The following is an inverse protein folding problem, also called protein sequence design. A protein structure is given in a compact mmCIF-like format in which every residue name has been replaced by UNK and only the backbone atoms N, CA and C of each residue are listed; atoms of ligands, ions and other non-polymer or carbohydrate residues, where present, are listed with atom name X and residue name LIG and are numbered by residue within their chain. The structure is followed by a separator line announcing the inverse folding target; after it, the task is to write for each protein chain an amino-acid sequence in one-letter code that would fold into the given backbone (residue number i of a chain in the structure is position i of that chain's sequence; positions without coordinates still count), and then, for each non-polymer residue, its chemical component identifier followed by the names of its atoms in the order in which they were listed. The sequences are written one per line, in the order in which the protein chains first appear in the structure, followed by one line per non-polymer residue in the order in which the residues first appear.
data_IF_674299902049
#
_entry.id   IF_674299902049
#
_cell.length_a   1.000
_cell.length_b   1.000
_cell.length_c   1.000
_cell.angle_alpha   90.00
_cell.angle_beta   90.00
_cell.angle_gamma   90.00
#
_symmetry.space_group_name_H-M   'P 1'
#
loop_
_entity.id
_entity.type
_entity.pdbx_description
1 polymer ?
#
# COMPACT_ATOMS: atom_id res chain seq x y z
N UNK A 1 -13.77 18.89 -1.37
CA UNK A 1 -14.93 17.66 -1.76
C UNK A 1 -14.97 16.44 -0.66
N UNK A 2 -15.70 15.93 -0.56
CA UNK A 2 -15.65 14.63 0.09
C UNK A 2 -15.44 13.51 -0.59
N UNK A 3 -15.13 12.62 -0.60
CA UNK A 3 -15.30 10.99 -0.86
C UNK A 3 -15.22 10.03 -0.16
N UNK A 4 -15.86 8.91 -0.83
CA UNK A 4 -15.70 7.71 0.10
C UNK A 4 -14.42 6.86 -0.66
N UNK A 5 -13.56 6.29 -0.01
CA UNK A 5 -13.19 5.40 -0.91
C UNK A 5 -13.47 3.53 -0.27
N UNK A 6 -13.67 2.81 -1.05
CA UNK A 6 -13.66 1.59 -0.71
C UNK A 6 -12.68 0.56 -1.55
N UNK A 7 -12.25 -0.26 -0.79
CA UNK A 7 -10.63 -1.05 -1.10
C UNK A 7 -11.18 -2.59 -0.61
N UNK A 8 -11.40 -3.09 -1.97
CA UNK A 8 -11.27 -4.77 -1.91
C UNK A 8 -10.43 -5.13 -2.36
N UNK A 9 -9.96 -6.47 -1.38
CA UNK A 9 -8.84 -7.66 -1.34
C UNK A 9 -9.32 -8.37 -2.25
N UNK A 10 -8.86 -8.48 -3.67
CA UNK A 10 -9.16 -9.71 -4.59
C UNK A 10 -8.03 -10.87 -4.52
N UNK A 11 -7.22 -10.77 -3.53
CA UNK A 11 -6.03 -11.87 -3.38
C UNK A 11 -6.87 -13.18 -2.74
N UNK A 12 -6.41 -14.42 -2.71
CA UNK A 12 -7.12 -15.72 -2.15
C UNK A 12 -6.21 -15.92 -1.10
N UNK A 13 -5.23 -15.02 -0.52
CA UNK A 13 -4.47 -15.78 0.61
C UNK A 13 -3.15 -14.74 1.45
N UNK A 14 -3.51 -13.58 0.80
CA UNK A 14 -2.98 -12.43 1.64
C UNK A 14 -3.77 -11.40 2.48
N UNK A 15 -3.76 -11.18 3.35
CA UNK A 15 -4.49 -10.05 3.84
C UNK A 15 -3.26 -8.64 3.51
N UNK A 16 -4.06 -7.56 3.60
CA UNK A 16 -3.59 -6.14 3.78
C UNK A 16 -3.33 -5.66 5.44
N UNK A 17 -2.46 -4.86 5.51
CA UNK A 17 -2.26 -4.03 6.95
C UNK A 17 -3.15 -3.30 6.68
N UNK A 18 -3.04 -2.38 7.71
CA UNK A 18 -3.45 -0.60 7.96
C UNK A 18 -3.41 0.02 6.30
N UNK A 19 -4.27 0.07 5.54
CA UNK A 19 -3.79 1.26 4.51
C UNK A 19 -3.99 2.56 5.04
N UNK A 20 -2.51 3.54 5.02
CA UNK A 20 -2.25 4.90 4.83
C UNK A 20 -2.79 5.41 3.45
N UNK A 21 -3.65 6.38 3.02
CA UNK A 21 -3.98 6.98 2.10
C UNK A 21 -4.34 8.68 2.30
N UNK A 22 -3.60 9.33 1.06
CA UNK A 22 -3.23 10.56 0.91
C UNK A 22 -4.28 11.60 -0.26
N UNK A 23 -4.99 12.48 -0.31
CA UNK A 23 -5.06 13.67 -1.23
C UNK A 23 -4.03 14.24 -1.56
N UNK A 24 -3.14 14.38 -2.27
CA UNK A 24 -2.25 15.77 -2.68
C UNK A 24 -2.26 16.30 -4.33
N UNK A 25 -1.31 17.04 -4.38
CA UNK A 25 -0.84 17.58 -5.79
C UNK A 25 -0.04 16.61 -6.39
N UNK A 26 -0.40 17.37 -7.60
CA UNK A 26 0.19 16.61 -9.01
C UNK A 26 1.91 15.49 -8.59
N UNK A 27 2.12 17.06 -7.74
CA UNK A 27 4.14 16.67 -7.86
C UNK A 27 4.56 15.66 -6.87
N UNK A 28 3.40 15.30 -5.98
CA UNK A 28 3.52 14.16 -4.65
C UNK A 28 2.95 12.58 -5.64
N UNK A 29 3.95 11.56 -5.50
CA UNK A 29 3.79 10.81 -5.25
C UNK A 29 4.26 9.36 -4.43
N UNK A 30 4.10 8.34 -3.56
CA UNK A 30 4.72 7.97 -2.78
C UNK A 30 5.86 6.85 -3.03
N UNK A 31 6.31 6.48 -4.33
CA UNK A 31 7.27 6.40 -4.98
C UNK A 31 7.63 6.25 -6.17
N UNK A 32 8.83 5.85 -6.36
CA UNK A 32 9.13 5.70 -8.14
C UNK A 32 9.72 4.44 -8.29
N UNK A 33 9.25 3.89 -9.70
CA UNK A 33 9.86 2.68 -9.81
C UNK A 33 11.17 2.33 -10.14
N UNK A 34 12.01 1.71 -9.72
CA UNK A 34 13.65 1.67 -9.91
C UNK A 34 14.56 3.03 -9.53
N UNK A 35 13.60 3.04 -8.44
CA UNK A 35 14.80 4.27 -7.49
C UNK A 35 14.48 3.37 -5.73
N UNK A 36 15.30 3.68 -5.19
CA UNK A 36 15.26 3.50 -3.62
C UNK A 36 13.56 3.82 -2.99
N UNK A 37 13.55 2.79 -2.01
CA UNK A 37 12.08 2.75 -1.15
C UNK A 37 12.47 4.20 -0.51
N UNK A 38 11.46 4.71 -0.15
CA UNK A 38 11.55 6.24 1.24
C UNK A 38 11.06 4.98 2.59
N UNK A 39 12.34 5.66 3.41
CA UNK A 39 12.01 4.81 4.73
C UNK A 39 10.50 4.36 5.23
N UNK A 40 9.47 5.65 5.05
CA UNK A 40 8.15 5.14 5.38
C UNK A 40 7.62 4.31 4.23
N UNK A 41 8.26 3.83 2.85
CA UNK A 41 7.62 3.21 2.20
C UNK A 41 8.30 1.43 2.80
N UNK A 42 9.35 1.78 2.82
CA UNK A 42 10.16 0.11 3.36
C UNK A 42 9.21 0.04 4.75
N UNK A 43 8.95 0.92 5.73
CA UNK A 43 8.34 0.76 7.11
C UNK A 43 7.08 0.05 7.12
N UNK A 44 6.04 0.13 5.68
CA UNK A 44 5.11 -0.07 5.28
C UNK A 44 4.98 -1.26 4.84
N UNK A 45 5.83 -1.40 3.88
CA UNK A 45 6.28 -2.86 3.28
C UNK A 45 6.79 -3.96 3.96
N UNK A 46 7.23 -4.06 5.04
CA UNK A 46 8.08 -4.96 5.78
C UNK A 46 7.77 -5.03 7.07
N UNK A 47 6.80 -4.12 7.75
CA UNK A 47 5.99 -3.88 8.87
C UNK A 47 4.74 -3.67 8.98
N UNK A 48 3.75 -3.23 7.97
CA UNK A 48 2.43 -2.58 8.13
C UNK A 48 2.58 -1.23 8.89
N UNK A 49 4.04 -0.68 9.13
CA UNK A 49 3.69 0.57 10.12
C UNK A 49 3.89 1.71 9.17
N UNK A 50 3.15 2.82 9.57
CA UNK A 50 2.15 3.86 8.73
C UNK A 50 2.81 4.94 9.63
N UNK A 51 3.28 4.53 10.54
CA UNK A 51 3.96 5.68 11.03
C UNK A 51 4.73 6.79 10.64
N UNK A 52 5.80 6.08 10.20
CA UNK A 52 7.29 7.56 9.89
C UNK A 52 6.85 7.88 8.54
N UNK A 53 5.74 7.35 7.32
CA UNK A 53 5.22 7.78 5.96
C UNK A 53 4.05 8.83 6.46
N UNK A 54 2.92 8.47 7.49
CA UNK A 54 2.26 9.30 8.12
C UNK A 54 2.66 10.91 8.06
N UNK A 55 3.74 10.55 9.18
CA UNK A 55 5.08 12.14 9.72
C UNK A 55 5.48 12.53 8.67
N UNK A 56 5.80 12.35 7.62
CA UNK A 56 6.38 12.53 6.31
C UNK A 56 5.23 13.58 5.89
N UNK A 57 4.12 13.04 5.52
CA UNK A 57 2.77 13.24 4.90
C UNK A 57 1.76 14.69 5.30
N UNK A 58 1.99 14.69 6.57
CA UNK A 58 1.49 15.78 7.51
C UNK A 58 2.24 16.85 7.49
N UNK A 59 3.68 17.05 7.28
CA UNK A 59 4.43 17.72 6.91
C UNK A 59 4.52 17.91 5.70
N UNK A 60 4.24 17.70 4.86
CA UNK A 60 4.10 18.04 3.46
C UNK A 60 3.16 19.14 2.76
N UNK A 61 3.31 20.40 2.48
CA UNK A 61 2.66 21.00 1.68
C UNK A 61 1.82 20.62 0.74
N UNK A 62 2.50 19.72 0.03
CA UNK A 62 1.56 19.31 -1.14
C UNK A 62 0.60 18.15 -0.61
N UNK A 63 0.60 17.75 0.36
CA UNK A 63 -0.75 16.69 0.82
C UNK A 63 -1.98 17.70 1.50
N UNK A 64 -3.21 17.23 1.87
CA UNK A 64 -4.15 17.70 1.56
C UNK A 64 -4.73 16.86 3.24
N UNK A 65 -5.48 15.87 3.18
CA UNK A 65 -6.09 15.17 3.76
C UNK A 65 -5.22 13.67 4.06
N UNK A 66 -5.60 13.11 4.56
CA UNK A 66 -4.88 11.13 5.03
C UNK A 66 -5.81 10.46 5.83
N UNK A 67 -6.21 9.68 5.44
CA UNK A 67 -6.75 8.61 6.26
C UNK A 67 -5.89 7.42 6.21
N UNK A 68 -6.04 6.98 7.47
CA UNK A 68 -5.80 5.49 7.84
C UNK A 68 -6.46 4.69 8.06
N UNK A 69 -6.49 3.06 7.66
CA UNK A 69 -7.65 2.19 8.20
C UNK A 69 -7.35 1.07 9.30
N UNK A 70 -7.71 0.68 9.62
CA UNK A 70 -7.82 0.02 11.38
C UNK A 70 -7.56 -1.78 10.82
N UNK A 71 -6.67 -2.64 11.50
CA UNK A 71 -7.21 -3.75 11.40
C UNK A 71 -6.30 -4.51 10.17
N UNK A 72 -6.47 -5.57 9.88
CA UNK A 72 -6.08 -6.55 8.78
C UNK A 72 -7.33 -6.23 7.62
N UNK A 73 -6.98 -6.21 6.30
CA UNK A 73 -8.23 -6.46 5.72
C UNK A 73 -7.92 -7.84 4.71
N UNK A 74 -8.58 -8.76 4.97
CA UNK A 74 -8.21 -10.14 4.64
C UNK A 74 -8.90 -10.35 2.94
N UNK A 75 -8.79 -11.49 2.25
CA UNK A 75 -9.33 -12.01 1.37
C UNK A 75 -10.71 -12.09 1.42
N UNK A 76 -11.15 -11.13 -0.40
CA UNK A 76 -12.73 -10.89 -0.70
C UNK A 76 -13.20 -9.95 0.10
N UNK A 77 -12.98 -9.56 1.83
CA UNK A 77 -13.17 -8.22 2.33
C UNK A 77 -12.86 -6.99 1.48
N UNK A 78 -13.61 -5.86 2.26
CA UNK A 78 -13.82 -4.76 1.62
C UNK A 78 -13.74 -3.86 3.03
N UNK A 79 -12.49 -2.67 3.28
CA UNK A 79 -12.52 -1.50 3.80
C UNK A 79 -13.43 -0.62 3.07
N UNK A 80 -14.21 0.52 3.90
CA UNK A 80 -14.60 1.82 3.75
C UNK A 80 -14.17 3.26 4.48
N UNK A 81 -13.35 4.27 3.50
CA UNK A 81 -12.57 5.59 4.75
C UNK A 81 -13.15 6.64 3.72
N UNK A 82 -13.15 7.69 4.45
CA UNK A 82 -13.38 9.09 3.81
C UNK A 82 -12.18 9.48 3.37
N UNK A 83 -12.16 10.18 2.56
CA UNK A 83 -10.81 11.19 2.20
C UNK A 83 -11.37 12.60 2.00
N UNK A 84 -10.57 13.99 1.65
CA UNK A 84 -11.56 15.23 1.18
C UNK A 84 -10.45 16.19 0.74
N UNK A 85 -11.10 16.95 -0.17
CA UNK A 85 -9.95 17.98 -0.50
C UNK A 85 -9.97 19.65 -0.59
N UNK A 86 -9.50 20.22 -0.03
CA UNK A 86 -9.64 21.63 0.03
C UNK A 86 -9.74 22.17 -1.15
N UNK A 87 -11.75 22.84 -0.79
CA UNK A 87 -12.06 23.44 -2.60
C UNK A 87 -11.68 24.36 -2.80
N UNK A 88 -10.80 24.53 -3.30
CA UNK A 88 -10.82 25.86 -4.68
C UNK A 88 -9.27 25.48 -5.41
N UNK A 89 -9.64 25.28 -6.94
CA UNK A 89 -8.44 24.93 -8.22
C UNK A 89 -8.22 23.50 -7.99
N UNK A 90 -8.88 22.58 -7.27
CA UNK A 90 -8.75 21.06 -7.46
C UNK A 90 -7.00 21.03 -7.47
N UNK A 91 -6.33 21.58 -6.99
CA UNK A 91 -4.83 21.36 -6.44
C UNK A 91 -4.36 20.14 -5.88
N UNK A 92 -5.39 19.60 -5.01
CA UNK A 92 -5.04 17.96 -4.17
C UNK A 92 -6.00 17.60 -5.07
N UNK A 93 -5.92 17.46 -6.40
CA UNK A 93 -6.84 16.25 -7.27
C UNK A 93 -6.28 14.62 -7.35
N UNK A 94 -5.20 14.87 -6.77
CA UNK A 94 -4.66 12.99 -6.69
C UNK A 94 -4.50 12.31 -5.50
N UNK A 95 -4.52 11.04 -5.68
CA UNK A 95 -5.01 10.21 -4.54
C UNK A 95 -3.93 9.00 -4.81
N UNK A 96 -3.03 9.06 -3.48
CA UNK A 96 -2.37 7.68 -3.41
C UNK A 96 -2.87 7.03 -1.78
N UNK A 97 -2.31 5.58 -1.95
CA UNK A 97 -2.50 4.52 -1.00
C UNK A 97 -1.68 3.64 -1.34
N UNK A 98 -1.36 3.22 0.08
CA UNK A 98 -0.47 2.39 0.62
C UNK A 98 -0.40 0.71 1.85
N UNK A 99 -0.61 -0.16 1.43
CA UNK A 99 -0.74 -1.34 2.72
C UNK A 99 0.28 -2.80 2.49
N UNK A 100 0.46 -3.01 3.74
CA UNK A 100 1.42 -3.77 3.72
C UNK A 100 0.68 -5.33 2.78
N UNK A 101 1.11 -6.37 1.94
CA UNK A 101 0.88 -7.96 1.67
C UNK A 101 1.41 -8.54 3.10
N UNK A 102 0.88 -9.50 3.46
CA UNK A 102 0.77 -10.44 4.62
C UNK A 102 0.37 -11.98 3.83
N UNK A 103 1.58 -12.86 4.01
CA UNK A 103 2.50 -12.76 4.56
C UNK A 103 3.47 -12.72 3.27
N UNK A 104 4.49 -11.48 3.61
CA UNK A 104 5.36 -11.04 1.99
C UNK A 104 6.52 -10.62 3.41
N UNK A 105 7.50 -10.57 2.60
CA UNK A 105 9.10 -9.87 3.09
C UNK A 105 8.76 -8.47 2.93
N UNK A 106 9.36 -7.56 2.01
CA UNK A 106 8.47 -6.30 1.59
C UNK A 106 7.48 -5.79 0.45
N UNK A 107 6.19 -6.86 0.44
CA UNK A 107 5.66 -6.47 -0.73
C UNK A 107 4.46 -5.50 -0.18
N UNK A 108 4.14 -4.61 -0.83
CA UNK A 108 2.69 -3.40 -0.50
C UNK A 108 2.04 -3.52 -1.56
N UNK A 109 0.53 -3.20 -1.68
CA UNK A 109 -0.22 -2.69 -2.60
C UNK A 109 -0.16 -1.31 -2.50
N UNK A 110 -0.30 -0.66 -3.90
CA UNK A 110 -0.55 0.72 -3.91
C UNK A 110 -1.05 1.35 -4.86
N UNK A 111 -2.21 1.92 -5.12
CA UNK A 111 -2.20 3.09 -5.78
C UNK A 111 -1.88 4.67 -5.68
N UNK A 112 -0.41 4.66 -6.74
CA UNK A 112 0.27 5.89 -6.89
C UNK A 112 -0.41 7.16 -7.77
N UNK A 113 -1.02 8.15 -6.87
CA UNK A 113 -0.82 9.63 -7.85
C UNK A 113 -1.72 9.40 -9.06
N UNK A 114 -3.25 8.74 -8.21
CA UNK A 114 -4.21 8.42 -9.34
C UNK A 114 -5.42 10.13 -9.59
N UNK A 115 -6.16 10.28 -10.22
CA UNK A 115 -6.67 11.61 -10.70
C UNK A 115 -7.93 11.16 -9.85
N UNK A 116 -8.62 11.92 -8.76
CA UNK A 116 -9.78 11.89 -8.17
C UNK A 116 -11.03 12.06 -9.01
N UNK A 117 -12.34 11.11 -8.86
CA UNK A 117 -13.58 11.30 -10.00
C UNK A 117 -13.82 12.97 -9.47
N UNK A 118 -13.88 13.64 -10.87
CA UNK A 118 -14.96 15.10 -10.30
C UNK A 118 -16.26 14.82 -10.11
N UNK A 119 -16.91 13.64 -10.99
CA UNK A 119 -18.04 13.37 -10.82
C UNK A 119 -18.24 12.13 -10.48
N UNK A 120 -19.47 11.84 -9.80
CA UNK A 120 -19.59 9.96 -9.68
C UNK A 120 -18.41 9.05 -8.97
N UNK A 121 -18.18 7.98 -9.50
CA UNK A 121 -17.00 7.20 -8.90
C UNK A 121 -16.37 6.68 -9.88
N UNK A 122 -15.05 6.46 -9.47
CA UNK A 122 -13.98 5.46 -10.76
C UNK A 122 -13.14 4.44 -9.84
N UNK A 123 -13.09 3.37 -10.54
CA UNK A 123 -12.09 2.28 -10.12
C UNK A 123 -11.10 2.04 -10.41
N UNK A 124 -10.36 2.03 -9.74
CA UNK A 124 -9.32 1.15 -10.27
C UNK A 124 -8.79 -0.43 -9.56
N UNK A 125 -7.50 -0.61 -10.16
CA UNK A 125 -7.17 -1.90 -9.64
C UNK A 125 -5.81 -1.43 -9.43
N UNK A 126 -5.64 -2.09 -8.14
CA UNK A 126 -4.22 -1.34 -7.52
C UNK A 126 -3.40 -2.83 -7.68
N UNK A 127 -2.12 -2.73 -8.29
CA UNK A 127 -0.98 -3.80 -8.26
C UNK A 127 0.14 -3.83 -6.92
N UNK A 128 0.53 -5.13 -6.70
CA UNK A 128 1.60 -5.09 -5.07
C UNK A 128 3.13 -4.78 -6.25
N UNK A 129 3.57 -4.25 -5.36
CA UNK A 129 5.52 -4.13 -5.35
C UNK A 129 6.15 -3.94 -4.71
N UNK A 130 7.25 -4.55 -4.57
CA UNK A 130 8.47 -5.01 -3.54
C UNK A 130 9.11 -4.07 -3.84
N UNK A 131 9.41 -3.45 -2.44
CA UNK A 131 10.00 -2.40 -1.91
C UNK A 131 11.50 -2.33 -2.24
N UNK A 132 12.08 -3.47 -2.27
CA UNK A 132 13.40 -3.91 -2.55
C UNK A 132 14.17 -3.55 -1.24
N UNK A 133 13.95 -3.41 0.05
CA UNK A 133 14.47 -3.24 1.32
C UNK A 133 15.26 -4.12 1.77
N UNK A 134 14.19 -5.33 1.53
CA UNK A 134 14.82 -6.80 2.57
C UNK A 134 15.04 -7.94 1.19
N UNK A 135 15.88 -8.90 1.48
CA UNK A 135 15.74 -9.98 0.87
C UNK A 135 14.63 -10.86 0.96
N UNK A 136 14.06 -11.23 -0.29
CA UNK A 136 13.28 -11.93 -0.80
C UNK A 136 12.67 -13.50 -0.21
N UNK A 137 13.34 -13.35 1.04
CA UNK A 137 13.76 -15.03 1.69
C UNK A 137 12.89 -15.68 1.32
N UNK A 138 11.04 -15.36 1.83
CA UNK A 138 10.01 -16.04 2.15
C UNK A 138 10.08 -16.95 3.19
N UNK A 139 11.02 -16.69 4.44
CA UNK A 139 11.08 -17.24 5.46
C UNK A 139 10.45 -16.53 6.73
N UNK A 140 9.79 -17.39 6.97
CA UNK A 140 8.79 -17.02 7.75
C UNK A 140 9.10 -16.03 9.42
N UNK A 141 10.66 -16.06 9.51
CA UNK A 141 11.56 -15.74 10.95
C UNK A 141 11.35 -14.02 10.22
N UNK A 142 11.85 -13.61 9.02
CA UNK A 142 11.46 -12.04 8.57
C UNK A 142 10.43 -12.11 8.36
N UNK A 143 9.41 -12.29 8.03
CA UNK A 143 8.12 -11.99 8.08
C UNK A 143 7.16 -11.66 9.10
N UNK A 144 6.65 -10.84 9.50
CA UNK A 144 5.75 -10.69 10.52
C UNK A 144 3.98 -11.37 10.59
N UNK A 145 3.72 -11.17 11.71
CA UNK A 145 2.25 -12.15 11.55
C UNK A 145 0.76 -11.07 11.22
N UNK A 146 0.50 -12.15 10.62
CA UNK A 146 -0.18 -13.33 11.60
C UNK A 146 -0.02 -14.52 11.30
N UNK A 147 0.52 -15.28 10.28
CA UNK A 147 0.44 -16.36 9.48
C UNK A 147 2.22 -16.76 9.58
N UNK A 148 2.92 -15.59 9.38
CA UNK A 148 4.48 -15.97 10.24
C UNK A 148 4.09 -15.33 11.69
N UNK A 149 5.42 -15.24 12.25
CA UNK A 149 5.93 -14.55 13.54
C UNK A 149 7.47 -13.73 13.61
N UNK A 150 7.65 -13.29 12.37
CA UNK A 150 9.42 -13.26 12.47
C UNK A 150 9.30 -11.70 12.90
N UNK A 151 10.45 -11.22 12.38
CA UNK A 151 10.59 -9.96 12.63
C UNK A 151 9.64 -8.99 11.44
N UNK A 152 9.43 -7.58 11.94
CA UNK A 152 8.74 -6.71 10.60
C UNK A 152 9.71 -5.75 10.04
N UNK A 153 11.04 -5.61 10.39
CA UNK A 153 11.85 -4.46 9.59
C UNK A 153 13.35 -5.12 9.71
N UNK A 154 14.15 -5.56 8.98
CA UNK A 154 15.51 -5.76 8.57
C UNK A 154 16.27 -5.34 8.54
N UNK A 155 16.41 -3.97 9.02
CA UNK A 155 17.65 -3.05 9.03
C UNK A 155 18.81 -3.05 8.35
N UNK A 156 19.09 -4.12 9.04
CA UNK A 156 20.78 -4.34 8.32
C UNK A 156 20.81 -5.62 7.72
N UNK A 157 20.02 -5.87 7.08
CA UNK A 157 19.77 -6.82 5.35
C UNK A 157 19.35 -6.32 4.55
N UNK A 158 20.35 -6.37 3.51
CA UNK A 158 19.77 -5.66 1.98
C UNK A 158 19.16 -6.37 0.55
N UNK A 159 18.14 -5.52 0.47
CA UNK A 159 17.33 -6.09 -0.73
C UNK A 159 18.16 -5.63 -2.06
N UNK A 160 17.11 -5.31 -3.00
CA UNK A 160 17.37 -5.01 -4.42
C UNK A 160 18.05 -3.56 -4.87
N UNK A 161 17.52 -3.33 -3.71
CA UNK A 161 17.79 -1.17 -3.29
C UNK A 161 16.94 -0.66 -4.24
N UNK A 162 16.19 -1.20 -4.80
CA UNK A 162 14.47 -0.31 -6.08
C UNK A 162 12.94 -0.93 -5.90
N UNK A 163 12.44 -0.10 -5.63
CA UNK A 163 11.15 -0.76 -6.28
C UNK A 163 10.45 -1.00 -7.47
N UNK A 164 9.91 -2.10 -7.25
CA UNK A 164 9.43 -2.79 -8.30
C UNK A 164 8.29 -3.46 -8.48
N UNK A 165 7.44 -3.93 -9.74
CA UNK A 165 6.25 -5.01 -9.38
C UNK A 165 6.58 -6.10 -9.23
N UNK A 166 5.96 -6.71 -7.82
CA UNK A 166 6.11 -7.85 -6.88
C UNK A 166 6.27 -9.04 -7.83
N UNK A 167 7.21 -9.85 -7.77
CA UNK A 167 6.54 -11.16 -8.92
C UNK A 167 5.87 -12.14 -7.86
N UNK A 168 5.41 -11.72 -6.93
CA UNK A 168 4.46 -12.13 -5.98
C UNK A 168 5.30 -13.77 -5.30
N UNK A 169 4.56 -14.60 -4.63
CA UNK A 169 5.26 -16.19 -3.74
C UNK A 169 5.62 -16.91 -4.81
N UNK A 170 6.75 -17.68 -5.16
CA UNK A 170 7.48 -18.56 -5.49
C UNK A 170 7.54 -19.51 -5.00
N UNK A 171 7.23 -19.77 -3.50
CA UNK A 171 7.65 -21.10 -2.38
C UNK A 171 9.06 -21.39 -2.14
N UNK A 172 10.38 -20.20 -2.34
CA UNK A 172 11.13 -20.57 -2.30
C UNK A 172 12.04 -20.77 -0.43
N UNK A 173 11.20 -20.15 0.40
CA UNK A 173 11.24 -20.33 1.69
C UNK A 173 10.16 -21.14 2.69
N UNK A 174 9.70 -20.25 3.43
CA UNK A 174 8.63 -21.62 4.15
C UNK A 174 7.04 -20.71 3.76
N UNK A 175 6.75 -20.13 2.58
CA UNK A 175 5.76 -19.95 1.95
C UNK A 175 4.96 -20.80 1.14
N UNK A 176 4.35 -21.03 1.63
CA UNK A 176 3.50 -21.87 0.24
C UNK A 176 2.90 -20.96 -1.05
N UNK A 177 3.74 -20.81 -2.35
CA UNK A 177 3.21 -20.75 -3.67
C UNK A 177 1.85 -20.87 -3.43
N UNK A 178 1.27 -21.88 -3.41
CA UNK A 178 -0.18 -22.52 -3.83
C UNK A 178 -1.64 -21.92 -2.87
N UNK A 179 -0.44 -21.27 -1.32
CA UNK A 179 -1.59 -20.40 -0.75
C UNK A 179 -1.68 -19.22 -1.26
N UNK A 180 -0.54 -18.75 -1.33
CA UNK A 180 -0.15 -16.80 -0.94
C UNK A 180 -0.06 -16.24 -2.80
N UNK A 181 0.65 -16.88 -3.71
CA UNK A 181 0.60 -16.51 -4.88
C UNK A 181 -0.80 -15.93 -5.58
N UNK A 182 -0.53 -14.68 -6.36
CA UNK A 182 -1.40 -13.98 -7.26
C UNK A 182 -1.00 -13.61 -8.38
N UNK A 183 -1.78 -13.36 -9.44
CA UNK A 183 -1.42 -12.99 -10.44
C UNK A 183 -2.09 -11.64 -11.15
N UNK A 184 -1.64 -10.66 -11.53
CA UNK A 184 -2.23 -9.25 -11.76
C UNK A 184 -2.12 -8.95 -10.78
N UNK A 185 -3.37 -7.63 -10.81
CA UNK A 185 -3.97 -6.45 -9.64
C UNK A 185 -4.61 -7.24 -7.94
N UNK A 186 -3.99 -6.88 -7.05
CA UNK A 186 -4.38 -7.55 -6.01
C UNK A 186 -5.18 -6.56 -5.04
N UNK A 187 -5.75 -5.47 -5.34
CA UNK A 187 -6.81 -4.83 -4.60
C UNK A 187 -7.95 -4.23 -5.81
N UNK A 188 -9.03 -3.94 -5.69
CA UNK A 188 -10.08 -2.98 -6.67
C UNK A 188 -10.04 -1.80 -5.38
N UNK A 189 -9.93 -0.47 -6.17
CA UNK A 189 -10.21 0.31 -5.20
C UNK A 189 -10.77 1.84 -5.80
N UNK A 190 -12.51 1.48 -5.25
CA UNK A 190 -13.28 2.18 -5.77
C UNK A 190 -13.52 3.74 -4.84
N UNK A 191 -13.30 4.72 -5.69
CA UNK A 191 -13.47 6.01 -4.93
C UNK A 191 -14.60 6.87 -5.94
N UNK A 192 -15.39 7.69 -4.38
CA UNK A 192 -16.44 8.08 -5.26
C UNK A 192 -16.93 9.52 -4.70
N UNK A 193 -17.33 10.54 -5.20
CA UNK A 193 -17.42 11.80 -4.81
C UNK A 193 -18.96 12.09 -4.06
N UNK A 194 -18.62 12.17 -2.90
CA UNK A 194 -19.94 12.45 -2.26
C UNK A 194 -20.58 14.09 -2.05
N UNK A 195 -21.99 13.90 -2.38
CA UNK A 195 -22.89 15.14 -2.95
C UNK A 195 -23.02 16.38 -1.65
#
# INVERSE_FOLDING_TARGET
MHFTVSVTNLTKGISFTPFLAATHKRSLQLFNLGEPASEGIAYIAEAGDTGPLMSVLESDDSVHSIAQTEGLLGPGETVTFEIDTSGWFNRFGYFSLAAMLLPTNDTFVSLNKVVLPYIGSVSYLADAYDAGSEPNSEMCGAIPGPACGGEGLSPDEDGEGYVYPSPGIHGEGELSQAAYQWAGPVAKVTISRMY
#
